data_IF_898826028454
#
_entry.id   IF_898826028454
#
_cell.length_a   1.000
_cell.length_b   1.000
_cell.length_c   1.000
_cell.angle_alpha   90.00
_cell.angle_beta   90.00
_cell.angle_gamma   90.00
#
_symmetry.space_group_name_H-M   'P 1'
#
loop_
_entity.id
_entity.type
_entity.pdbx_description
1 polymer ?
#
# COMPACT_ATOMS: atom_id res chain seq x y z
N UNK A 1 -39.16 -63.42 -11.06
CA UNK A 1 -38.13 -62.94 -10.11
C UNK A 1 -37.79 -61.25 -11.15
N UNK A 2 -37.74 -60.40 -10.64
CA UNK A 2 -37.69 -59.13 -10.79
C UNK A 2 -36.54 -58.49 -10.51
N UNK A 3 -35.21 -58.12 -10.62
CA UNK A 3 -34.30 -57.78 -9.71
C UNK A 3 -34.08 -56.16 -10.35
N UNK A 4 -34.14 -55.28 -9.25
CA UNK A 4 -34.54 -54.34 -9.01
C UNK A 4 -33.02 -53.99 -9.04
N UNK A 5 -32.50 -53.06 -9.81
CA UNK A 5 -31.08 -52.43 -10.02
C UNK A 5 -31.18 -51.09 -9.51
N UNK A 6 -30.82 -50.84 -8.50
CA UNK A 6 -30.57 -49.66 -7.46
C UNK A 6 -29.46 -49.15 -8.11
N UNK A 7 -29.56 -48.22 -9.02
CA UNK A 7 -28.16 -47.09 -9.83
C UNK A 7 -28.42 -45.67 -8.44
N UNK A 8 -27.50 -46.43 -8.03
CA UNK A 8 -27.09 -45.13 -6.51
C UNK A 8 -26.00 -44.32 -7.36
N UNK A 9 -26.77 -42.78 -7.65
CA UNK A 9 -25.96 -41.79 -8.34
C UNK A 9 -25.09 -41.19 -7.30
N UNK A 10 -24.07 -41.70 -6.77
CA UNK A 10 -23.08 -40.63 -6.23
C UNK A 10 -23.03 -39.23 -6.65
N UNK A 11 -23.78 -38.04 -6.25
CA UNK A 11 -23.64 -36.86 -6.59
C UNK A 11 -22.31 -36.64 -5.42
N UNK A 12 -21.18 -36.57 -6.46
CA UNK A 12 -19.76 -36.22 -5.80
C UNK A 12 -19.76 -34.37 -5.85
N UNK A 13 -20.54 -34.19 -4.94
CA UNK A 13 -20.65 -32.36 -5.18
C UNK A 13 -18.76 -31.98 -4.51
N UNK A 14 -18.23 -31.36 -5.84
CA UNK A 14 -17.19 -31.05 -5.74
C UNK A 14 -17.13 -29.81 -4.57
N UNK A 15 -16.94 -29.80 -3.93
CA UNK A 15 -16.44 -28.83 -2.70
C UNK A 15 -15.86 -28.25 -3.73
N UNK A 16 -15.82 -26.96 -4.10
CA UNK A 16 -14.76 -26.14 -4.86
C UNK A 16 -14.15 -25.25 -3.37
N UNK A 17 -13.11 -25.78 -2.98
CA UNK A 17 -12.50 -25.39 -1.85
C UNK A 17 -11.99 -23.52 -2.77
N UNK A 18 -12.88 -23.08 -1.89
CA UNK A 18 -12.64 -21.16 -2.22
C UNK A 18 -11.38 -21.26 -2.30
N UNK A 19 -10.20 -21.03 -3.48
CA UNK A 19 -9.59 -20.86 -3.35
C UNK A 19 -9.10 -19.45 -3.20
N UNK A 20 -8.07 -19.77 -1.91
CA UNK A 20 -7.55 -18.40 -1.08
C UNK A 20 -6.25 -17.45 -1.51
N UNK A 21 -5.92 -16.25 -2.42
CA UNK A 21 -4.95 -16.17 -2.47
C UNK A 21 -4.42 -14.81 -1.72
N UNK A 22 -3.08 -15.08 -1.96
CA UNK A 22 -2.37 -14.54 -0.87
C UNK A 22 -1.44 -13.44 -1.78
N UNK A 23 -1.97 -12.15 -1.01
CA UNK A 23 -0.98 -10.30 -1.70
C UNK A 23 -0.36 -10.56 -0.81
N UNK A 24 0.97 -9.99 -0.94
CA UNK A 24 1.97 -8.87 -0.92
C UNK A 24 1.66 -7.41 -1.22
N UNK A 25 1.01 -6.52 -0.19
CA UNK A 25 0.88 -5.12 -0.59
C UNK A 25 1.66 -4.20 0.62
N UNK A 26 2.36 -3.14 -0.48
CA UNK A 26 3.08 -2.04 0.03
C UNK A 26 2.17 -1.52 1.45
N UNK A 27 3.00 -1.14 2.40
CA UNK A 27 2.01 -0.43 4.00
C UNK A 27 0.88 0.01 3.82
N UNK A 28 1.41 1.14 2.85
CA UNK A 28 0.46 2.43 2.57
C UNK A 28 -1.21 2.49 1.88
N UNK A 29 -1.36 0.46 1.66
CA UNK A 29 -2.26 0.28 1.48
C UNK A 29 -3.33 -0.43 2.61
N UNK A 30 -2.37 -0.46 3.98
CA UNK A 30 -3.00 -1.06 4.71
C UNK A 30 -4.29 -1.00 5.07
N UNK A 31 -5.05 0.33 5.55
CA UNK A 31 -5.77 0.86 5.64
C UNK A 31 -7.13 0.55 4.43
N UNK A 32 -7.09 0.71 3.57
CA UNK A 32 -7.87 0.61 2.00
C UNK A 32 -8.18 -0.61 1.63
N UNK A 33 -6.78 -1.18 1.33
CA UNK A 33 -6.77 -2.99 0.98
C UNK A 33 -7.69 -4.11 1.83
N UNK A 34 -7.56 -3.67 2.87
CA UNK A 34 -8.72 -4.79 3.46
C UNK A 34 -10.26 -4.32 3.44
N UNK A 35 -10.70 -2.78 2.97
CA UNK A 35 -12.27 -2.70 2.84
C UNK A 35 -12.36 -3.13 1.41
N UNK A 36 -11.14 -2.97 0.21
CA UNK A 36 -11.42 -3.78 -1.06
C UNK A 36 -11.42 -5.09 -1.24
N UNK A 37 -11.30 -5.47 -0.17
CA UNK A 37 -11.38 -6.96 0.30
C UNK A 37 -12.41 -7.57 0.82
N UNK A 38 -12.45 -6.68 1.61
CA UNK A 38 -14.42 -7.26 1.98
C UNK A 38 -15.57 -6.61 0.74
N UNK A 39 -15.20 -5.78 0.55
CA UNK A 39 -16.08 -6.04 -0.77
C UNK A 39 -16.38 -7.03 -1.82
N UNK A 40 -15.03 -7.71 -2.62
CA UNK A 40 -14.73 -8.35 -3.35
C UNK A 40 -15.18 -9.82 -3.06
N UNK A 41 -14.55 -9.77 -1.39
CA UNK A 41 -14.93 -11.13 -0.80
C UNK A 41 -16.44 -11.15 -0.90
N UNK A 42 -17.17 -10.44 -0.18
CA UNK A 42 -18.97 -10.27 -0.22
C UNK A 42 -19.51 -10.71 -1.55
N UNK A 43 -18.83 -10.19 -2.55
CA UNK A 43 -19.33 -10.30 -4.20
C UNK A 43 -19.24 -11.51 -4.77
N UNK A 44 -17.87 -12.42 -4.44
CA UNK A 44 -17.39 -13.49 -5.12
C UNK A 44 -17.35 -14.51 -4.65
N UNK A 45 -17.30 -14.53 -2.92
CA UNK A 45 -16.99 -15.62 -1.72
C UNK A 45 -15.62 -15.95 -1.93
N UNK A 46 -14.75 -15.35 -2.74
CA UNK A 46 -13.08 -15.63 -2.85
C UNK A 46 -12.31 -15.37 -1.68
N UNK A 47 -11.54 -16.23 -0.94
CA UNK A 47 -10.68 -15.73 0.17
C UNK A 47 -9.89 -14.54 -0.45
N UNK A 48 -8.97 -13.58 0.58
CA UNK A 48 -7.61 -13.59 0.11
C UNK A 48 -7.00 -13.13 1.59
N UNK A 49 -6.00 -13.23 1.46
CA UNK A 49 -5.04 -12.86 2.79
C UNK A 49 -3.79 -11.78 2.43
N UNK A 50 -3.93 -11.35 3.21
CA UNK A 50 -3.53 -10.09 3.17
C UNK A 50 -1.73 -9.86 3.81
N UNK A 51 -0.65 -9.28 3.14
CA UNK A 51 0.57 -9.44 3.93
C UNK A 51 1.05 -8.21 3.53
N UNK A 52 1.14 -7.09 4.79
CA UNK A 52 1.64 -5.51 4.67
C UNK A 52 3.42 -5.73 4.53
N UNK A 53 4.11 -4.78 4.26
CA UNK A 53 5.35 -4.38 4.35
C UNK A 53 5.81 -3.03 3.29
N UNK A 54 6.84 -2.69 3.05
CA UNK A 54 7.85 -2.28 2.40
C UNK A 54 7.88 -2.60 1.46
N UNK A 55 7.61 -1.72 -0.27
CA UNK A 55 7.55 -2.54 -1.47
C UNK A 55 9.04 -3.49 -1.58
N UNK A 56 10.26 -2.61 -1.14
CA UNK A 56 11.41 -3.57 -1.45
C UNK A 56 11.81 -4.68 -0.50
N UNK A 57 11.35 -4.54 0.39
CA UNK A 57 11.42 -5.97 1.35
C UNK A 57 10.39 -7.08 0.57
N UNK A 58 8.78 -6.90 0.19
CA UNK A 58 8.50 -7.22 -0.16
C UNK A 58 8.61 -8.20 -1.49
N UNK A 59 9.65 -7.75 -2.21
CA UNK A 59 10.14 -7.83 -3.49
C UNK A 59 10.93 -8.63 -3.28
N UNK A 60 11.89 -8.58 -2.00
CA UNK A 60 12.72 -9.77 -2.07
C UNK A 60 12.36 -10.63 -1.22
N UNK A 61 11.90 -10.43 -0.66
CA UNK A 61 10.66 -12.05 -0.47
C UNK A 61 10.22 -12.63 -1.41
N UNK A 62 9.61 -11.91 -2.57
CA UNK A 62 9.64 -12.57 -3.36
C UNK A 62 10.25 -13.25 -4.46
N UNK A 63 11.26 -12.57 -4.39
CA UNK A 63 12.70 -13.25 -5.04
C UNK A 63 13.20 -14.57 -4.77
N UNK A 64 12.78 -14.37 -3.01
CA UNK A 64 13.55 -15.51 -2.13
C UNK A 64 12.63 -16.54 -2.08
N UNK A 65 11.24 -16.70 -2.69
CA UNK A 65 10.28 -17.67 -3.10
C UNK A 65 9.19 -17.70 -2.13
N UNK A 66 8.90 -16.49 -1.45
CA UNK A 66 7.57 -16.41 -0.64
C UNK A 66 6.23 -16.40 -1.61
N UNK A 67 5.35 -17.24 -1.25
CA UNK A 67 4.07 -17.83 -1.55
C UNK A 67 3.03 -17.01 -1.90
N UNK A 68 3.54 -15.65 -3.05
CA UNK A 68 2.43 -14.65 -3.06
C UNK A 68 1.96 -15.18 -4.36
N UNK A 69 0.61 -14.35 -4.56
CA UNK A 69 -0.27 -14.88 -5.79
C UNK A 69 0.10 -13.39 -6.41
N UNK A 70 -0.07 -12.17 -5.77
CA UNK A 70 -0.30 -11.20 -6.23
C UNK A 70 0.71 -10.07 -5.09
N UNK A 71 1.13 -9.41 -6.10
CA UNK A 71 2.09 -7.86 -5.42
C UNK A 71 1.40 -6.66 -5.93
N UNK A 72 1.18 -5.77 -4.87
CA UNK A 72 0.93 -4.09 -4.86
C UNK A 72 1.90 -3.59 -4.55
N UNK A 73 2.57 -2.96 -4.97
CA UNK A 73 3.93 -2.07 -4.57
C UNK A 73 3.71 -0.57 -4.61
N UNK A 74 3.91 0.36 -4.11
CA UNK A 74 3.99 1.74 -3.96
C UNK A 74 4.87 2.63 -4.48
N UNK A 75 5.41 2.07 -6.01
CA UNK A 75 5.93 2.26 -6.49
C UNK A 75 6.00 1.27 -8.05
N UNK A 76 6.20 1.62 -9.55
CA UNK A 76 6.14 0.47 -10.35
C UNK A 76 7.51 0.03 -10.66
N UNK A 77 8.91 0.26 -10.39
CA UNK A 77 10.26 0.28 -10.34
C UNK A 77 10.12 -1.67 -9.70
N UNK A 78 9.38 -2.15 -8.49
CA UNK A 78 9.68 -3.03 -8.29
C UNK A 78 9.08 -4.11 -9.09
N UNK A 79 7.53 -3.87 -9.32
CA UNK A 79 6.54 -4.92 -10.52
C UNK A 79 7.82 -4.47 -11.65
N UNK A 80 8.26 -3.68 -12.18
CA UNK A 80 9.02 -3.78 -13.44
C UNK A 80 10.48 -4.83 -13.45
N UNK A 81 11.36 -4.69 -12.32
CA UNK A 81 12.14 -5.79 -11.80
C UNK A 81 11.72 -7.00 -11.81
N UNK A 82 10.51 -7.36 -10.95
CA UNK A 82 10.06 -8.47 -11.18
C UNK A 82 9.69 -8.96 -12.14
N UNK A 83 8.85 -8.68 -12.94
CA UNK A 83 9.04 -8.29 -14.79
C UNK A 83 10.24 -9.15 -14.97
N UNK A 84 11.13 -7.74 -15.27
CA UNK A 84 12.21 -8.62 -15.91
C UNK A 84 13.10 -9.41 -15.19
N UNK A 85 13.11 -10.13 -14.25
CA UNK A 85 13.63 -11.25 -13.42
C UNK A 85 12.60 -12.74 -13.96
N UNK A 86 11.23 -12.17 -15.14
CA UNK A 86 10.99 -13.44 -15.37
C UNK A 86 9.80 -13.83 -13.57
N UNK A 87 9.54 -13.11 -12.65
CA UNK A 87 8.70 -13.65 -11.37
C UNK A 87 7.65 -12.64 -11.17
N UNK A 88 7.00 -11.89 -12.28
CA UNK A 88 5.75 -11.31 -12.23
C UNK A 88 5.09 -11.52 -13.63
N UNK A 89 4.07 -11.50 -14.50
CA UNK A 89 3.33 -11.64 -15.65
C UNK A 89 3.46 -10.42 -15.71
N UNK A 90 3.74 -10.04 -16.85
CA UNK A 90 3.83 -8.33 -17.98
C UNK A 90 3.05 -8.21 -17.64
N UNK A 91 1.54 -9.02 -18.65
CA UNK A 91 0.62 -8.78 -19.08
C UNK A 91 -0.31 -8.22 -18.03
N UNK A 92 -0.24 -8.56 -16.82
CA UNK A 92 -1.03 -8.08 -15.70
C UNK A 92 -0.36 -6.67 -14.91
N UNK A 93 0.56 -6.13 -15.53
CA UNK A 93 0.96 -4.92 -14.74
C UNK A 93 -0.02 -4.07 -15.14
N UNK A 94 -0.05 -3.21 -14.04
CA UNK A 94 -1.63 -2.42 -13.70
C UNK A 94 -1.30 -1.12 -12.72
N UNK A 95 -1.27 0.31 -13.46
CA UNK A 95 -1.39 1.40 -12.50
C UNK A 95 -2.78 1.44 -11.95
N UNK A 96 -2.39 1.24 -10.37
CA UNK A 96 -3.60 1.24 -9.85
C UNK A 96 -4.38 2.98 -9.31
N UNK A 97 -3.05 3.39 -8.61
CA UNK A 97 -2.69 4.49 -8.21
C UNK A 97 -2.13 5.35 -8.19
N UNK A 98 -2.01 6.74 -7.72
CA UNK A 98 -1.11 7.81 -7.79
C UNK A 98 -1.05 7.88 -5.76
N UNK A 99 -0.29 7.69 -5.35
CA UNK A 99 -0.22 7.97 -3.67
C UNK A 99 0.93 9.45 -3.68
N UNK A 100 0.43 9.83 -2.01
CA UNK A 100 0.77 11.32 -1.76
C UNK A 100 1.11 11.54 -0.70
N UNK A 101 2.57 11.67 -0.81
CA UNK A 101 3.58 12.09 0.64
C UNK A 101 2.75 13.34 1.35
N UNK A 102 2.34 13.01 3.23
CA UNK A 102 1.91 14.28 3.56
C UNK A 102 2.83 14.57 4.94
N UNK A 103 2.62 15.60 5.65
CA UNK A 103 3.38 16.16 6.93
C UNK A 103 2.63 16.33 8.00
N UNK A 104 2.37 15.27 8.87
CA UNK A 104 1.39 14.81 9.72
C UNK A 104 2.09 15.23 11.38
N UNK A 105 1.30 15.96 11.90
CA UNK A 105 1.49 16.18 13.42
C UNK A 105 0.12 16.00 14.21
N UNK A 106 0.11 15.22 15.16
CA UNK A 106 -0.58 15.54 16.20
C UNK A 106 -1.67 16.64 16.24
N UNK A 107 -3.13 16.50 17.13
CA UNK A 107 -3.18 17.67 17.32
C UNK A 107 -3.14 18.62 18.21
N UNK A 108 -2.59 18.47 19.48
CA UNK A 108 -2.17 19.24 20.47
C UNK A 108 -0.47 19.46 19.86
N UNK A 109 0.07 19.39 18.50
CA UNK A 109 1.42 19.53 18.64
C UNK A 109 1.38 21.58 18.02
N UNK A 110 1.98 22.37 18.45
CA UNK A 110 2.05 23.65 19.11
C UNK A 110 2.22 24.47 17.23
N UNK A 111 3.00 23.08 16.09
CA UNK A 111 3.65 23.61 14.64
C UNK A 111 2.61 24.42 13.87
N UNK A 112 2.11 25.10 12.89
CA UNK A 112 1.42 25.62 12.41
C UNK A 112 1.80 25.23 11.29
N UNK A 113 1.46 24.05 10.39
CA UNK A 113 1.54 23.21 9.63
C UNK A 113 0.96 24.42 8.05
N UNK A 114 0.38 24.90 8.24
CA UNK A 114 -0.47 25.87 7.05
C UNK A 114 0.04 27.05 6.79
N UNK A 115 0.64 27.50 7.57
CA UNK A 115 1.47 28.77 7.45
C UNK A 115 2.95 27.78 7.28
N UNK A 116 3.54 27.29 7.77
CA UNK A 116 4.94 26.81 7.87
C UNK A 116 5.16 26.11 6.67
N UNK A 117 4.29 24.87 6.20
CA UNK A 117 4.36 23.74 5.62
C UNK A 117 5.65 22.58 6.08
N UNK A 118 6.63 22.39 4.99
CA UNK A 118 7.78 21.52 5.72
C UNK A 118 8.90 22.18 6.85
N UNK A 119 8.98 23.62 6.40
CA UNK A 119 9.65 24.50 7.83
C UNK A 119 9.64 24.42 8.54
N UNK A 120 8.03 23.70 8.72
CA UNK A 120 7.66 23.27 10.51
C UNK A 120 8.91 22.37 11.36
N UNK A 121 9.46 21.33 10.51
CA UNK A 121 10.05 20.69 10.95
C UNK A 121 11.47 21.30 11.61
N UNK A 122 11.92 22.58 11.17
CA UNK A 122 12.91 23.15 12.00
C UNK A 122 13.00 23.81 13.23
N UNK A 123 11.35 23.61 13.14
CA UNK A 123 11.51 24.35 14.99
C UNK A 123 11.31 23.30 15.96
N UNK A 124 12.59 23.99 16.98
CA UNK A 124 13.61 22.97 17.82
C UNK A 124 12.79 22.11 18.93
N UNK A 125 11.26 22.36 19.04
CA UNK A 125 10.15 21.23 19.64
C UNK A 125 10.26 20.04 18.99
N UNK A 126 10.49 20.00 17.47
CA UNK A 126 10.97 18.45 16.64
C UNK A 126 11.57 18.03 17.10
N UNK A 127 12.06 16.70 17.84
CA UNK A 127 12.79 16.02 17.94
C UNK A 127 13.28 15.01 17.72
N UNK A 128 12.31 15.03 17.02
CA UNK A 128 11.91 13.17 15.90
C UNK A 128 11.48 13.59 15.24
N UNK A 129 11.53 13.38 14.14
CA UNK A 129 10.18 12.89 12.21
C UNK A 129 10.54 11.57 12.03
N UNK A 130 9.43 11.18 11.86
CA UNK A 130 9.47 9.76 11.32
C UNK A 130 8.76 9.61 9.85
N UNK A 131 10.07 8.55 9.30
CA UNK A 131 9.59 8.94 7.45
C UNK A 131 10.40 7.10 7.39
N UNK A 132 9.93 6.34 6.42
CA UNK A 132 9.59 4.87 6.19
C UNK A 132 11.62 5.17 5.64
N UNK A 133 11.80 3.71 6.04
CA UNK A 133 13.27 3.39 5.41
C UNK A 133 13.58 3.72 3.62
N UNK A 134 14.09 5.27 3.66
CA UNK A 134 14.50 5.17 2.12
C UNK A 134 14.94 4.04 0.53
N UNK A 135 15.39 3.41 2.00
CA UNK A 135 16.35 1.94 0.96
C UNK A 135 15.64 1.38 0.64
N UNK A 136 14.25 1.05 1.27
CA UNK A 136 13.29 -0.51 0.75
C UNK A 136 11.77 0.45 0.63
N UNK A 137 11.68 1.33 0.90
CA UNK A 137 10.26 2.09 0.89
C UNK A 137 10.18 3.27 -0.05
N UNK A 138 9.40 3.21 -1.06
CA UNK A 138 9.09 4.54 -2.04
C UNK A 138 9.01 5.78 -1.08
N UNK A 139 7.48 5.66 -0.20
CA UNK A 139 7.26 6.87 0.69
C UNK A 139 8.67 7.36 1.40
N UNK A 140 9.67 6.41 1.84
CA UNK A 140 10.83 6.77 2.38
C UNK A 140 11.32 7.48 1.36
N UNK A 141 11.96 7.12 -0.01
CA UNK A 141 12.85 7.46 -1.15
C UNK A 141 11.73 9.36 -1.46
N UNK A 142 10.46 9.11 -1.36
CA UNK A 142 9.87 10.39 -1.52
C UNK A 142 9.53 11.49 -0.42
N UNK A 143 10.04 10.94 0.84
CA UNK A 143 10.34 11.65 2.37
C UNK A 143 11.76 12.85 1.82
N UNK A 144 12.92 11.81 1.65
CA UNK A 144 13.71 12.25 1.51
C UNK A 144 14.18 13.08 0.69
N UNK A 145 13.71 12.93 -0.92
CA UNK A 145 13.25 13.90 -1.86
C UNK A 145 12.57 15.08 -1.63
N UNK A 146 11.58 15.28 -0.55
CA UNK A 146 11.06 16.23 -0.30
C UNK A 146 11.64 17.01 0.86
N UNK A 147 12.49 16.42 1.45
CA UNK A 147 13.21 17.36 2.57
C UNK A 147 14.58 17.61 2.10
N UNK A 148 15.23 17.27 0.75
CA UNK A 148 16.18 17.75 -0.38
C UNK A 148 15.63 19.26 -1.05
N UNK A 149 14.80 18.52 -1.69
CA UNK A 149 13.64 19.93 -2.34
C UNK A 149 13.75 21.25 -1.76
N UNK A 150 13.15 21.07 -0.36
CA UNK A 150 12.77 22.18 0.32
C UNK A 150 14.35 22.93 1.31
N UNK A 151 15.63 22.06 0.66
CA UNK A 151 16.73 22.18 1.36
C UNK A 151 17.35 22.12 2.36
N UNK A 152 16.07 21.12 3.50
CA UNK A 152 16.25 21.01 5.05
C UNK A 152 16.62 19.95 5.79
N UNK A 153 16.87 18.77 4.56
CA UNK A 153 17.28 17.44 4.83
C UNK A 153 18.38 17.67 5.53
N UNK A 154 19.20 18.65 5.85
CA UNK A 154 21.05 17.98 6.45
C UNK A 154 20.60 19.00 7.59
N UNK A 155 19.86 19.84 7.65
CA UNK A 155 19.23 20.11 8.87
C UNK A 155 18.28 19.62 10.15
N UNK A 156 17.55 18.43 9.27
CA UNK A 156 17.11 17.03 10.26
C UNK A 156 17.12 15.72 9.89
N UNK A 157 18.57 16.13 9.52
CA UNK A 157 18.69 14.40 9.07
C UNK A 157 19.11 13.68 10.32
N UNK A 158 19.56 14.29 11.17
CA UNK A 158 20.34 13.64 12.75
C UNK A 158 19.16 13.31 13.50
N UNK A 159 17.86 14.05 13.26
CA UNK A 159 16.44 13.85 13.78
C UNK A 159 15.53 12.66 13.37
N UNK A 160 15.84 12.10 12.21
CA UNK A 160 14.94 11.13 11.14
C UNK A 160 15.12 9.99 11.98
N UNK A 161 13.50 8.97 12.26
CA UNK A 161 13.53 8.10 13.11
C UNK A 161 12.88 7.21 11.52
N UNK A 162 13.80 5.91 11.39
CA UNK A 162 13.49 5.22 9.99
C UNK A 162 12.17 4.05 10.50
N UNK A 163 11.01 3.98 9.97
CA UNK A 163 10.32 3.04 10.19
C UNK A 163 10.93 2.10 9.34
N UNK A 164 10.61 0.66 9.34
CA UNK A 164 10.97 -0.34 8.08
C UNK A 164 9.88 -0.58 6.71
N UNK A 165 8.70 0.51 7.60
CA UNK A 165 7.27 0.95 6.26
C UNK A 165 6.56 2.33 6.37
N UNK A 166 6.30 2.84 5.61
CA UNK A 166 4.89 3.99 5.90
C UNK A 166 4.25 3.93 7.03
N UNK A 167 3.69 2.48 7.16
CA UNK A 167 2.72 2.62 8.05
C UNK A 167 3.65 2.13 9.85
N UNK A 168 4.84 1.47 9.62
CA UNK A 168 5.55 1.74 11.01
C UNK A 168 6.10 3.54 11.67
N UNK A 169 6.52 4.00 9.70
CA UNK A 169 6.10 5.82 10.09
C UNK A 169 5.13 6.32 10.97
N UNK A 170 4.45 6.44 10.31
CA UNK A 170 2.93 6.72 10.80
C UNK A 170 2.38 6.01 12.69
N UNK A 171 2.91 5.35 13.02
CA UNK A 171 3.15 4.29 14.00
C UNK A 171 3.30 4.84 14.96
N UNK A 172 4.74 5.71 14.52
CA UNK A 172 5.89 6.30 15.40
C UNK A 172 5.22 7.68 15.67
N UNK A 173 4.94 8.61 14.54
CA UNK A 173 3.86 10.14 15.29
C UNK A 173 2.84 9.93 15.56
N UNK A 174 1.85 8.77 15.37
CA UNK A 174 0.54 8.55 16.08
C UNK A 174 0.56 8.56 17.65
N UNK A 175 1.55 7.11 18.05
CA UNK A 175 1.90 7.20 19.45
C UNK A 175 2.96 7.73 20.32
N UNK A 176 3.33 8.86 19.41
CA UNK A 176 4.06 10.18 19.99
C UNK A 176 5.66 9.96 20.55
N UNK A 177 5.85 8.93 20.05
CA UNK A 177 7.31 8.64 19.53
C UNK A 177 8.31 9.37 18.65
N UNK A 178 7.38 10.32 17.87
CA UNK A 178 7.86 11.14 17.05
C UNK A 178 6.95 12.32 16.61
N UNK A 179 7.32 13.71 16.91
CA UNK A 179 6.67 14.58 17.29
C UNK A 179 5.81 15.42 15.45
N UNK A 180 6.90 14.36 14.53
CA UNK A 180 6.03 14.84 13.25
C UNK A 180 6.57 13.52 12.02
N UNK A 181 5.55 13.31 11.12
CA UNK A 181 6.02 12.32 10.30
C UNK A 181 5.43 12.77 9.01
N UNK A 182 6.24 12.57 8.43
CA UNK A 182 6.48 12.10 6.66
C UNK A 182 5.92 10.79 6.26
N UNK A 183 3.88 10.37 6.03
CA UNK A 183 3.45 9.49 5.97
C UNK A 183 2.77 9.64 4.35
N UNK A 184 2.15 8.41 4.09
CA UNK A 184 1.05 8.67 2.99
C UNK A 184 -0.37 9.15 3.56
N UNK A 185 -0.74 9.69 2.82
CA UNK A 185 -1.96 10.45 3.24
C UNK A 185 -3.23 9.27 3.37
N UNK A 186 -3.07 7.91 2.78
CA UNK A 186 -4.05 7.16 3.19
C UNK A 186 -4.08 6.60 4.55
N UNK A 187 -2.80 6.62 5.21
CA UNK A 187 -2.48 6.63 6.67
C UNK A 187 -3.29 8.17 7.47
N UNK A 188 -3.00 9.27 7.39
CA UNK A 188 -3.49 10.42 8.00
C UNK A 188 -5.56 10.63 7.44
N UNK A 189 -5.67 9.72 6.66
CA UNK A 189 -7.40 9.72 6.17
C UNK A 189 -7.65 8.11 7.09
N UNK A 190 -7.13 7.39 7.55
CA UNK A 190 -7.13 6.57 7.58
C UNK A 190 -8.53 6.61 9.49
N UNK A 191 -9.42 5.57 9.64
CA UNK A 191 -10.25 5.84 10.60
C UNK A 191 -9.67 6.22 12.28
N UNK A 192 -8.14 5.20 12.14
CA UNK A 192 -7.25 5.10 13.18
C UNK A 192 -6.11 6.32 13.16
N UNK A 193 -6.13 7.53 12.53
CA UNK A 193 -5.86 8.73 12.24
C UNK A 193 -6.20 9.87 12.06
N UNK A 194 -7.59 9.80 11.43
CA UNK A 194 -7.88 11.36 10.55
C UNK A 194 -8.62 12.35 11.84
N UNK A 195 -9.22 11.88 12.74
CA UNK A 195 -8.90 12.44 13.91
C UNK A 195 -8.34 13.13 15.31
N UNK A 196 -7.27 12.19 15.08
CA UNK A 196 -6.31 12.66 16.06
C UNK A 196 -5.25 13.69 15.44
N UNK A 197 -4.88 14.37 14.39
CA UNK A 197 -4.22 14.76 13.82
C UNK A 197 -4.38 15.51 12.86
N UNK A 198 -3.33 16.31 12.21
CA UNK A 198 -3.53 17.33 11.07
C UNK A 198 -2.31 17.44 9.98
N UNK A 199 -2.32 17.42 8.72
CA UNK A 199 -1.79 17.33 7.90
C UNK A 199 -1.38 18.55 6.87
N UNK A 200 -0.01 18.69 6.19
CA UNK A 200 -0.01 19.41 5.23
C UNK A 200 0.16 18.63 3.92
N UNK A 201 0.01 18.36 3.08
CA UNK A 201 0.09 17.92 2.14
C UNK A 201 1.16 18.26 0.88
N UNK A 202 2.19 17.71 0.78
CA UNK A 202 3.95 17.91 -0.06
C UNK A 202 3.41 17.91 -0.96
N UNK A 203 3.96 19.39 -1.67
CA UNK A 203 4.11 19.60 -3.43
C UNK A 203 4.20 18.73 -4.31
N UNK A 204 3.49 17.95 -5.10
CA UNK A 204 4.11 16.84 -6.27
C UNK A 204 5.17 16.88 -7.31
N UNK A 205 5.67 18.14 -6.72
CA UNK A 205 7.26 18.59 -7.79
C UNK A 205 7.72 18.06 -6.71
N UNK A 206 7.97 18.11 -5.77
CA UNK A 206 9.14 18.11 -4.26
C UNK A 206 9.62 16.65 -4.75
N UNK A 207 9.10 15.59 -4.49
CA UNK A 207 9.35 14.06 -4.90
C UNK A 207 8.82 13.52 -5.72
N UNK A 208 9.60 12.24 -6.74
CA UNK A 208 9.09 11.42 -7.55
C UNK A 208 7.71 10.69 -7.10
N UNK A 209 6.91 10.83 -8.41
CA UNK A 209 5.69 10.33 -8.39
C UNK A 209 5.00 9.07 -7.82
N UNK A 210 4.76 9.09 -7.26
CA UNK A 210 4.27 7.65 -6.07
C UNK A 210 3.21 6.87 -7.32
N UNK A 211 3.90 6.57 -8.55
CA UNK A 211 3.01 5.27 -9.61
C UNK A 211 2.83 4.21 -8.80
N UNK A 212 1.69 3.97 -8.16
CA UNK A 212 1.44 2.76 -7.44
C UNK A 212 0.98 1.63 -8.52
N UNK A 213 1.47 0.36 -8.41
CA UNK A 213 0.94 -0.77 -9.48
C UNK A 213 1.00 -2.14 -8.94
N UNK A 214 0.60 -2.98 -9.87
CA UNK A 214 0.47 -4.05 -9.42
C UNK A 214 0.42 -5.27 -10.00
N UNK A 215 0.85 -6.51 -9.94
CA UNK A 215 1.26 -7.74 -10.76
C UNK A 215 0.53 -8.78 -10.40
N UNK A 216 0.72 -10.45 -11.30
CA UNK A 216 0.56 -11.17 -10.49
C UNK A 216 1.56 -11.73 -10.70
N UNK A 217 2.12 -12.72 -9.45
CA UNK A 217 3.54 -13.30 -9.56
C UNK A 217 3.53 -14.89 -9.84
N UNK A 218 4.57 -14.84 -11.42
CA UNK A 218 4.62 -16.03 -12.25
C UNK A 218 4.18 -17.36 -11.57
N UNK A 219 5.21 -17.52 -10.62
CA UNK A 219 4.81 -19.08 -10.09
C UNK A 219 3.45 -19.25 -9.42
N UNK A 220 2.50 -17.69 -9.50
CA UNK A 220 1.15 -18.80 -8.38
C UNK A 220 0.69 -19.94 -9.31
N UNK A 221 0.12 -20.48 -8.36
CA UNK A 221 -0.90 -21.29 -8.12
C UNK A 221 -2.29 -20.96 -8.49
N UNK A 222 -2.51 -19.92 -8.01
CA UNK A 222 -4.19 -19.33 -7.85
C UNK A 222 -4.16 -18.36 -9.28
N UNK A 223 -3.74 -18.32 -10.45
CA UNK A 223 -3.75 -17.08 -11.47
C UNK A 223 -5.11 -16.64 -12.03
N UNK A 224 -5.71 -17.64 -12.48
CA UNK A 224 -7.44 -17.03 -12.40
C UNK A 224 -8.05 -16.51 -11.53
N UNK A 225 -7.61 -17.15 -9.96
CA UNK A 225 -8.17 -15.87 -9.43
C UNK A 225 -7.39 -14.69 -8.83
N UNK A 226 -6.50 -14.78 -9.31
CA UNK A 226 -5.38 -13.54 -9.13
C UNK A 226 -5.46 -12.37 -10.16
N UNK A 227 -6.09 -12.61 -11.06
CA UNK A 227 -6.93 -12.10 -12.75
C UNK A 227 -7.71 -11.73 -12.33
N UNK A 228 -8.79 -12.09 -11.98
CA UNK A 228 -9.78 -12.25 -11.27
C UNK A 228 -10.00 -10.49 -10.32
N UNK A 229 -8.73 -10.80 -8.80
CA UNK A 229 -9.10 -10.18 -8.47
C UNK A 229 -8.08 -8.64 -8.41
N UNK A 230 -7.41 -8.91 -10.14
CA UNK A 230 -7.14 -7.31 -10.26
C UNK A 230 -8.10 -6.56 -11.21
N UNK A 231 -8.83 -7.66 -11.47
CA UNK A 231 -10.24 -6.97 -12.84
C UNK A 231 -11.47 -5.98 -11.59
N UNK A 232 -11.43 -6.71 -10.68
CA UNK A 232 -12.28 -6.06 -9.50
C UNK A 232 -11.77 -4.58 -8.90
N UNK A 233 -10.10 -4.75 -9.03
CA UNK A 233 -9.62 -3.29 -8.79
C UNK A 233 -9.50 -2.36 -9.81
N UNK A 234 -10.24 -2.65 -10.93
CA UNK A 234 -10.35 -1.64 -12.08
C UNK A 234 -11.86 -1.43 -11.87
N UNK A 235 -12.89 -1.86 -11.24
CA UNK A 235 -13.68 -1.60 -11.07
C UNK A 235 -13.91 -0.01 -10.45
N UNK A 236 -15.21 0.62 -10.64
CA UNK A 236 -15.27 1.72 -9.93
C UNK A 236 -15.83 2.12 -8.94
N UNK A 237 -16.16 0.59 -8.28
CA UNK A 237 -16.35 0.79 -6.72
C UNK A 237 -15.16 0.48 -6.00
N UNK A 238 -13.81 -0.32 -6.52
CA UNK A 238 -12.46 0.25 -6.14
C UNK A 238 -11.67 1.41 -6.23
N UNK A 239 -11.85 2.00 -7.40
CA UNK A 239 -11.82 3.59 -7.11
C UNK A 239 -11.94 4.36 -6.60
N UNK A 240 -13.69 4.36 -6.25
CA UNK A 240 -14.39 4.98 -5.11
C UNK A 240 -13.70 4.50 -3.88
N UNK A 241 -13.60 3.64 -3.19
CA UNK A 241 -12.99 3.14 -2.13
C UNK A 241 -11.52 3.72 -2.13
N UNK A 242 -10.46 3.81 -3.04
CA UNK A 242 -8.83 4.31 -3.59
C UNK A 242 -8.95 5.75 -3.17
N UNK A 243 -9.70 6.25 -3.79
CA UNK A 243 -10.01 7.84 -3.68
C UNK A 243 -10.50 8.41 -1.91
N UNK A 244 -11.35 7.75 -1.87
CA UNK A 244 -11.91 7.94 -0.29
C UNK A 244 -10.58 7.71 0.50
N UNK A 245 -9.83 6.96 0.62
CA UNK A 245 -8.01 7.10 1.22
C UNK A 245 -7.53 8.25 0.15
N UNK A 246 -7.47 9.23 -0.56
CA UNK A 246 -6.69 10.16 -0.60
C UNK A 246 -5.68 9.68 -2.05
N UNK A 247 -5.90 8.25 -2.61
CA UNK A 247 -5.16 7.71 -3.76
C UNK A 247 -5.43 9.04 -5.10
N UNK A 248 -5.09 8.92 -5.59
CA UNK A 248 -5.17 10.11 -6.95
C UNK A 248 -5.42 8.54 -7.99
N UNK A 249 -7.02 8.38 -8.99
CA UNK A 249 -6.68 7.53 -9.95
C UNK A 249 -5.75 8.00 -11.13
N UNK A 250 -5.23 6.55 -11.67
CA UNK A 250 -4.39 6.98 -12.84
C UNK A 250 -5.03 6.85 -13.86
N UNK A 251 -4.44 8.01 -14.92
CA UNK A 251 -5.23 8.33 -16.55
C UNK A 251 -6.01 6.88 -16.76
N UNK A 252 -5.24 5.55 -16.88
CA UNK A 252 -5.84 4.48 -17.36
C UNK A 252 -7.35 4.23 -16.52
N UNK A 253 -7.64 4.88 -14.88
CA UNK A 253 -8.83 4.39 -14.91
C UNK A 253 -10.05 5.91 -15.20
N UNK A 254 -9.49 6.62 -15.92
CA UNK A 254 -11.02 7.83 -16.07
C UNK A 254 -11.35 7.61 -17.25
#
# INVERSE_FOLDING_TARGET
MKELLAILLLLAGSCATAQEITVAAAADMSSALPELVAAYTKKTGQTVKLSFGASGNLTNQIRNGAPFDVFFSADEQYPQQLIAEGLASKDTLYRYAVGRLVLWVPNDSPLDLSKLGIQALLDPAVKKISIANPATAPYGRAAEAALRHFGIYDQVSSRLVLGESVSQAAQFVESGNAQAGLIALSHALAPAMKDKGRYWTVPLDAYPTLNQAVVVISRSKQQDAARKFLEFMRSPEAASLLTGYGFSLSVEQR
#
